data_IF_844789340496
#
_entry.id   IF_844789340496
#
_cell.length_a   1.000
_cell.length_b   1.000
_cell.length_c   1.000
_cell.angle_alpha   90.00
_cell.angle_beta   90.00
_cell.angle_gamma   90.00
#
_symmetry.space_group_name_H-M   'P 1'
#
loop_
_entity.id
_entity.type
_entity.pdbx_description
1 polymer ?
#
# COMPACT_ATOMS: atom_id res chain seq x y z
N UNK A 1 -32.32 -14.26 4.59
CA UNK A 1 -31.85 -12.87 4.78
C UNK A 1 -30.42 -13.35 5.86
N UNK A 2 -29.11 -13.06 5.44
CA UNK A 2 -28.21 -13.25 5.96
C UNK A 2 -28.25 -12.55 7.09
N UNK A 3 -27.50 -12.97 8.50
CA UNK A 3 -27.65 -11.81 9.55
C UNK A 3 -26.62 -10.54 9.45
N UNK A 4 -26.77 -9.63 9.99
CA UNK A 4 -26.39 -7.89 10.08
C UNK A 4 -24.80 -7.87 10.36
N UNK A 5 -24.38 -9.09 10.97
CA UNK A 5 -22.52 -8.63 10.96
C UNK A 5 -22.15 -9.38 9.17
N UNK A 6 -22.84 -10.05 8.48
CA UNK A 6 -22.45 -10.58 7.38
C UNK A 6 -22.05 -9.57 6.47
N UNK A 7 -23.35 -8.58 6.61
CA UNK A 7 -23.29 -7.30 5.74
C UNK A 7 -22.30 -6.41 5.73
N UNK A 8 -22.29 -5.61 7.31
CA UNK A 8 -21.13 -5.21 7.49
C UNK A 8 -19.57 -5.95 7.67
N UNK A 9 -19.01 -7.37 7.43
CA UNK A 9 -18.22 -7.34 6.85
C UNK A 9 -17.60 -7.03 5.74
N UNK A 10 -18.45 -7.34 4.79
CA UNK A 10 -18.58 -7.38 3.50
C UNK A 10 -18.26 -6.20 2.86
N UNK A 11 -18.65 -4.96 3.80
CA UNK A 11 -18.65 -3.68 3.28
C UNK A 11 -17.28 -3.26 3.79
N UNK A 12 -17.17 -3.58 4.80
CA UNK A 12 -15.72 -3.57 5.07
C UNK A 12 -14.40 -3.78 4.82
N UNK A 13 -14.80 -5.24 4.12
CA UNK A 13 -13.59 -5.69 2.97
C UNK A 13 -13.60 -4.60 1.62
N UNK A 14 -14.79 -4.62 1.48
CA UNK A 14 -15.10 -3.58 0.04
C UNK A 14 -14.50 -2.33 0.24
N UNK A 15 -14.21 -1.69 1.25
CA UNK A 15 -13.93 -0.40 2.08
C UNK A 15 -12.49 -0.49 1.99
N UNK A 16 -11.75 -1.75 2.29
CA UNK A 16 -10.51 -1.34 2.86
C UNK A 16 -9.54 -1.85 1.33
N UNK A 17 -10.08 -2.65 0.10
CA UNK A 17 -9.79 -2.56 -0.95
C UNK A 17 -9.24 -1.30 -1.70
N UNK A 18 -10.65 -0.41 -1.58
CA UNK A 18 -10.76 0.68 -2.44
C UNK A 18 -9.59 1.89 -1.59
N UNK A 19 -9.57 2.04 0.32
CA UNK A 19 -8.65 2.92 0.37
C UNK A 19 -7.25 2.66 -0.13
N UNK A 20 -6.74 1.33 0.05
CA UNK A 20 -5.62 1.16 -0.58
C UNK A 20 -5.42 1.04 -1.91
N UNK A 21 -6.10 1.29 -2.73
CA UNK A 21 -5.89 1.62 -4.31
C UNK A 21 -5.82 3.29 -4.15
N UNK A 22 -6.22 3.94 -3.40
CA UNK A 22 -6.30 5.43 -3.47
C UNK A 22 -4.82 5.75 -2.81
N UNK A 23 -4.16 5.51 -2.15
CA UNK A 23 -2.89 6.22 -1.87
C UNK A 23 -1.81 5.63 -2.81
N UNK A 24 -2.38 4.51 -3.65
CA UNK A 24 -1.04 4.06 -4.62
C UNK A 24 -1.52 4.79 -5.52
N UNK A 25 -2.26 5.51 -6.08
CA UNK A 25 -2.92 6.38 -7.02
C UNK A 25 -2.42 7.98 -5.95
N UNK A 26 -2.76 8.19 -5.70
CA UNK A 26 -2.02 9.86 -4.97
C UNK A 26 -0.20 9.82 -5.35
N UNK A 27 0.49 8.41 -5.00
CA UNK A 27 1.46 8.89 -4.92
C UNK A 27 2.22 8.62 -6.53
N UNK A 28 1.44 7.94 -7.11
CA UNK A 28 1.57 7.84 -8.58
C UNK A 28 1.62 9.29 -9.44
N UNK A 29 0.64 9.69 -8.64
CA UNK A 29 0.27 11.24 -9.47
C UNK A 29 1.45 12.18 -8.68
N UNK A 30 1.51 12.10 -7.31
CA UNK A 30 3.18 12.83 -6.97
C UNK A 30 4.35 12.45 -7.84
N UNK A 31 4.78 11.38 -8.28
CA UNK A 31 5.70 10.77 -9.23
C UNK A 31 5.36 11.47 -10.70
N UNK A 32 4.67 11.85 -11.06
CA UNK A 32 4.50 12.23 -12.35
C UNK A 32 4.79 13.48 -12.50
N UNK A 33 4.00 14.19 -11.55
CA UNK A 33 4.48 15.66 -11.18
C UNK A 33 5.78 16.14 -10.86
N UNK A 34 6.35 15.24 -10.08
CA UNK A 34 7.81 15.50 -9.88
C UNK A 34 8.73 15.33 -11.16
N UNK A 35 8.73 14.45 -11.65
CA UNK A 35 9.47 14.16 -12.80
C UNK A 35 8.81 15.20 -13.87
N UNK A 36 7.77 15.62 -14.25
CA UNK A 36 7.42 16.94 -15.25
C UNK A 36 8.22 17.94 -14.29
N UNK A 37 7.97 17.67 -13.21
CA UNK A 37 9.26 19.56 -12.46
C UNK A 37 9.81 19.10 -12.87
N UNK A 38 11.32 18.38 -12.82
CA UNK A 38 12.48 17.81 -12.98
C UNK A 38 12.91 17.97 -14.56
N UNK A 39 11.84 17.68 -15.36
CA UNK A 39 12.14 17.82 -16.80
C UNK A 39 12.46 18.88 -17.03
N UNK A 40 11.48 19.74 -17.07
CA UNK A 40 11.68 21.00 -17.25
C UNK A 40 12.81 22.16 -16.58
N UNK A 41 13.01 21.82 -14.83
CA UNK A 41 13.90 22.35 -14.53
C UNK A 41 15.64 21.83 -15.30
N UNK A 42 15.83 20.44 -15.69
CA UNK A 42 16.47 19.77 -16.20
C UNK A 42 17.04 20.41 -17.56
N UNK A 43 15.85 20.88 -18.46
CA UNK A 43 15.92 21.90 -19.57
C UNK A 43 16.25 23.40 -19.83
N UNK A 44 16.15 23.83 -18.35
CA UNK A 44 16.53 25.21 -18.65
C UNK A 44 17.49 25.50 -17.68
N UNK A 45 18.23 24.26 -16.85
CA UNK A 45 19.61 25.06 -16.21
C UNK A 45 20.69 23.96 -16.59
N UNK A 46 20.69 22.79 -17.32
CA UNK A 46 21.54 22.19 -18.05
C UNK A 46 20.83 20.94 -19.05
N UNK A 47 20.76 20.81 -20.04
CA UNK A 47 20.47 20.27 -21.17
C UNK A 47 21.27 19.56 -21.76
N UNK A 48 22.19 19.49 -21.61
CA UNK A 48 23.79 18.41 -21.52
C UNK A 48 24.20 18.01 -20.74
N UNK A 49 23.61 17.65 -18.78
CA UNK A 49 23.83 17.25 -17.94
C UNK A 49 22.72 16.54 -17.75
N UNK A 50 22.80 15.06 -17.92
CA UNK A 50 21.22 14.04 -17.06
C UNK A 50 21.38 14.12 -16.03
N UNK A 51 21.10 15.48 -14.68
CA UNK A 51 21.21 14.81 -13.75
C UNK A 51 19.92 14.30 -13.20
N UNK A 52 18.80 14.66 -13.28
CA UNK A 52 17.80 14.36 -13.02
C UNK A 52 17.64 13.05 -13.16
N UNK A 53 18.81 11.93 -13.84
CA UNK A 53 18.20 10.81 -13.30
C UNK A 53 19.09 10.09 -12.06
N UNK A 54 19.67 10.66 -11.22
CA UNK A 54 19.97 10.54 -10.11
C UNK A 54 18.54 10.84 -9.33
N UNK A 55 17.86 11.87 -9.27
CA UNK A 55 17.15 12.11 -8.81
C UNK A 55 15.56 10.72 -9.61
N UNK A 56 15.67 10.63 -10.37
CA UNK A 56 14.82 9.70 -11.09
C UNK A 56 15.00 8.48 -10.25
N UNK A 57 15.80 7.67 -10.10
CA UNK A 57 16.82 6.78 -9.54
C UNK A 57 16.31 6.47 -7.71
N UNK A 58 16.40 7.79 -7.48
CA UNK A 58 15.85 7.83 -6.09
C UNK A 58 14.61 7.62 -5.95
N UNK A 59 13.54 8.12 -6.58
CA UNK A 59 12.44 8.37 -6.60
C UNK A 59 11.54 6.89 -7.53
N UNK A 60 12.54 6.47 -7.88
CA UNK A 60 12.27 4.82 -8.61
C UNK A 60 12.38 3.85 -7.39
N UNK A 61 13.11 3.87 -6.61
CA UNK A 61 13.07 2.94 -5.56
C UNK A 61 11.97 3.39 -4.51
N UNK A 62 11.75 4.51 -4.37
CA UNK A 62 10.47 4.94 -2.82
C UNK A 62 9.45 4.62 -3.99
N UNK A 63 9.51 4.37 -5.12
CA UNK A 63 7.60 3.96 -5.91
C UNK A 63 7.78 2.68 -5.92
N UNK A 64 8.70 1.86 -6.27
CA UNK A 64 9.00 0.46 -5.47
C UNK A 64 8.91 0.02 -4.71
N UNK A 65 9.42 0.36 -3.65
CA UNK A 65 9.08 0.09 -2.23
C UNK A 65 7.93 0.52 -1.52
N UNK A 66 7.25 1.47 -2.09
CA UNK A 66 5.60 1.56 -1.64
C UNK A 66 4.56 1.05 -2.36
N UNK A 67 5.14 0.78 -3.70
CA UNK A 67 4.37 -0.23 -4.82
C UNK A 67 4.54 -1.77 -4.00
N UNK A 68 5.93 -2.06 -3.58
CA UNK A 68 5.48 -3.85 -2.75
C UNK A 68 4.82 -3.27 -1.48
N UNK A 69 4.74 -2.16 -0.94
CA UNK A 69 4.02 -2.13 0.66
C UNK A 69 2.13 -2.64 0.04
N UNK A 70 2.23 -1.33 -1.45
CA UNK A 70 0.47 -1.64 -1.28
C UNK A 70 -0.12 -2.96 -2.42
N UNK A 71 0.68 -3.10 -3.23
CA UNK A 71 0.20 -4.27 -3.49
C UNK A 71 0.83 -5.53 -2.87
N UNK A 72 1.39 -5.53 -1.38
CA UNK A 72 1.18 -5.96 -0.29
C UNK A 72 1.15 -8.08 -0.78
N UNK A 73 2.34 -7.91 -1.02
CA UNK A 73 2.94 -9.52 -0.61
C UNK A 73 2.53 -10.04 0.89
N UNK A 74 2.76 -9.05 1.27
CA UNK A 74 2.76 -8.92 3.26
C UNK A 74 1.15 -9.68 3.68
N UNK A 75 0.14 -9.00 3.42
CA UNK A 75 -1.31 -9.45 3.20
C UNK A 75 -1.67 -10.58 2.83
N UNK A 76 -1.28 -10.43 1.74
CA UNK A 76 -1.55 -11.98 0.40
C UNK A 76 -0.58 -13.14 1.56
N UNK A 77 0.96 -12.89 1.22
CA UNK A 77 1.58 -13.94 1.85
C UNK A 77 1.82 -14.22 2.98
N UNK A 78 1.49 -13.87 4.26
CA UNK A 78 1.99 -13.36 5.52
C UNK A 78 0.86 -13.15 6.37
N UNK A 79 -0.59 -11.96 5.61
CA UNK A 79 -1.29 -11.64 6.43
C UNK A 79 -2.16 -12.70 7.13
N UNK A 80 -3.02 -13.67 6.01
CA UNK A 80 -4.09 -14.05 6.33
C UNK A 80 -3.52 -15.08 7.42
N UNK A 81 -2.28 -15.80 6.96
CA UNK A 81 -1.81 -17.28 8.08
C UNK A 81 -1.36 -15.94 9.34
N UNK A 82 -1.14 -15.04 9.68
CA UNK A 82 -0.81 -14.54 10.96
C UNK A 82 -1.64 -14.11 11.48
N UNK A 83 -2.76 -13.64 10.58
CA UNK A 83 -4.20 -12.92 11.41
C UNK A 83 -4.94 -14.46 11.46
N UNK A 84 -4.84 -15.46 11.22
CA UNK A 84 -5.38 -16.90 11.92
C UNK A 84 -4.76 -17.12 12.30
N UNK A 85 -3.37 -17.25 12.67
CA UNK A 85 -2.61 -17.56 13.82
C UNK A 85 -2.95 -16.87 15.18
N UNK A 86 -3.31 -15.12 15.03
CA UNK A 86 -3.41 -14.43 16.21
C UNK A 86 -5.56 -14.65 16.65
N UNK A 87 -5.70 -14.85 15.68
CA UNK A 87 -7.10 -15.14 15.87
C UNK A 87 -7.34 -16.84 17.02
N UNK A 88 -6.90 -17.32 16.45
CA UNK A 88 -6.68 -19.04 17.16
C UNK A 88 -5.85 -18.80 18.52
N UNK A 89 -4.53 -17.96 18.77
CA UNK A 89 -4.48 -17.47 19.94
C UNK A 89 -5.56 -17.12 20.65
N UNK A 90 -6.57 -15.83 20.34
CA UNK A 90 -7.38 -15.19 21.08
C UNK A 90 -8.43 -16.00 21.32
N UNK A 91 -8.63 -16.51 21.02
CA UNK A 91 -10.16 -17.85 20.86
C UNK A 91 -9.46 -18.90 21.80
N UNK A 92 -8.32 -19.44 22.16
CA UNK A 92 -7.85 -20.37 23.04
C UNK A 92 -7.45 -20.08 24.51
N UNK A 93 -7.25 -18.61 24.26
CA UNK A 93 -7.48 -17.85 25.81
C UNK A 93 -8.41 -17.28 26.29
N UNK A 94 -9.78 -17.08 25.37
CA UNK A 94 -10.67 -16.85 25.70
C UNK A 94 -11.60 -18.31 26.42
N UNK A 95 -10.98 -19.45 25.65
CA UNK A 95 -11.93 -20.78 26.02
C UNK A 95 -11.15 -21.26 27.46
N UNK A 96 -10.14 -21.16 27.65
CA UNK A 96 -9.17 -20.63 28.96
C UNK A 96 -9.64 -20.34 29.92
N UNK A 97 -10.69 -19.19 29.76
CA UNK A 97 -10.84 -18.27 30.99
C UNK A 97 -12.00 -18.39 31.02
N UNK A 98 -12.72 -19.41 30.81
CA UNK A 98 -14.71 -19.83 31.52
C UNK A 98 -13.94 -20.87 32.03
N UNK A 99 -14.07 -20.46 33.90
CA UNK A 99 -14.12 -21.79 34.72
C UNK A 99 -15.85 -22.80 34.15
#
# INVERSE_FOLDING_TARGET
MPPPDEEEKRYKEAQSRVRKMKSFYQDLVTFVWVNILLLVINLIFSPKVLWFYWVALIWGIVLIARALNTFTIKDRFLGKEWEEKKIDEILKKEKHKKP
#
